data_IF_917423645253
#
_entry.id   IF_917423645253
#
_cell.length_a   1.000
_cell.length_b   1.000
_cell.length_c   1.000
_cell.angle_alpha   90.00
_cell.angle_beta   90.00
_cell.angle_gamma   90.00
#
_symmetry.space_group_name_H-M   'P 1'
#
loop_
_entity.id
_entity.type
_entity.pdbx_description
1 polymer ?
#
# COMPACT_ATOMS: atom_id res chain seq x y z
N UNK A 1 -15.39 3.36 -8.61
CA UNK A 1 -14.72 3.68 -7.48
C UNK A 1 -15.46 3.00 -6.20
N UNK A 2 -16.72 3.37 -5.98
CA UNK A 2 -17.46 3.00 -4.65
C UNK A 2 -18.03 2.05 -4.79
N UNK A 3 -18.42 1.40 -5.83
CA UNK A 3 -18.81 0.36 -6.26
C UNK A 3 -17.84 -0.88 -6.49
N UNK A 4 -17.00 -1.00 -6.39
CA UNK A 4 -15.64 -1.77 -6.91
C UNK A 4 -15.09 -1.73 -4.92
N UNK A 5 -14.64 -0.77 -4.37
CA UNK A 5 -14.94 -0.96 -2.67
C UNK A 5 -15.74 -1.53 -2.08
N UNK A 6 -17.04 -1.85 -2.71
CA UNK A 6 -18.22 -2.36 -1.91
C UNK A 6 -18.10 -4.28 -2.48
N UNK A 7 -17.43 -4.16 -3.43
CA UNK A 7 -17.23 -5.52 -4.03
C UNK A 7 -16.21 -6.35 -2.99
N UNK A 8 -15.15 -5.40 -3.44
CA UNK A 8 -14.01 -5.91 -2.55
C UNK A 8 -14.34 -6.31 -0.93
N UNK A 9 -15.08 -5.14 -0.54
CA UNK A 9 -15.20 -5.53 1.09
C UNK A 9 -15.98 -6.47 1.65
N UNK A 10 -17.23 -7.16 0.23
CA UNK A 10 -18.01 -8.06 0.52
C UNK A 10 -17.40 -9.04 -0.11
N UNK A 11 -16.56 -9.30 -0.69
CA UNK A 11 -15.74 -10.30 -0.87
C UNK A 11 -14.96 -10.99 0.16
N UNK A 12 -14.46 -9.92 0.85
CA UNK A 12 -13.19 -10.01 1.87
C UNK A 12 -14.21 -10.59 3.22
N UNK A 13 -15.32 -9.72 3.29
CA UNK A 13 -16.37 -10.50 4.15
C UNK A 13 -16.76 -11.36 4.55
N UNK A 14 -17.26 -12.14 2.87
CA UNK A 14 -17.85 -13.08 2.91
C UNK A 14 -16.73 -13.98 2.84
N UNK A 15 -15.39 -14.26 2.49
CA UNK A 15 -14.13 -15.43 2.47
C UNK A 15 -14.20 -15.42 4.28
N UNK A 16 -13.41 -13.83 5.27
CA UNK A 16 -13.58 -14.07 6.30
C UNK A 16 -14.59 -14.88 7.54
N UNK A 17 -15.34 -15.18 6.84
CA UNK A 17 -16.97 -16.08 7.00
C UNK A 17 -16.22 -17.68 6.99
N UNK A 18 -16.50 -18.13 5.73
CA UNK A 18 -15.93 -18.96 4.94
C UNK A 18 -14.82 -19.67 5.84
N UNK A 19 -13.64 -18.60 6.31
CA UNK A 19 -12.23 -19.19 6.62
C UNK A 19 -13.01 -19.32 8.30
N UNK A 20 -13.81 -18.99 8.86
CA UNK A 20 -13.85 -18.80 10.29
C UNK A 20 -15.08 -20.45 10.29
N UNK A 21 -15.71 -20.79 9.23
CA UNK A 21 -16.34 -21.68 9.63
C UNK A 21 -15.60 -23.31 9.17
N UNK A 22 -14.66 -23.23 8.30
CA UNK A 22 -13.39 -24.17 7.71
C UNK A 22 -12.36 -24.57 8.83
N UNK A 23 -12.04 -23.39 9.83
CA UNK A 23 -11.09 -23.71 10.99
C UNK A 23 -11.78 -24.83 11.85
N UNK A 24 -12.67 -25.10 11.29
CA UNK A 24 -13.31 -26.38 12.53
C UNK A 24 -12.92 -27.76 11.93
N UNK A 25 -12.07 -28.01 11.03
CA UNK A 25 -12.10 -29.29 10.51
C UNK A 25 -10.62 -29.33 9.92
N UNK A 26 -9.87 -28.31 9.33
CA UNK A 26 -8.06 -28.48 9.16
C UNK A 26 -7.62 -27.34 9.31
N UNK A 27 -6.59 -26.69 10.34
CA UNK A 27 -5.98 -25.78 10.26
C UNK A 27 -5.12 -25.14 9.36
N UNK A 28 -4.56 -26.26 8.26
CA UNK A 28 -3.24 -26.22 7.07
C UNK A 28 -4.49 -26.05 6.12
N UNK A 29 -5.67 -26.05 6.04
CA UNK A 29 -6.07 -25.72 4.53
C UNK A 29 -7.01 -24.61 4.37
N UNK A 30 -7.19 -23.86 5.88
CA UNK A 30 -8.07 -22.81 6.41
C UNK A 30 -6.86 -21.78 5.55
N UNK A 31 -5.52 -21.87 6.09
CA UNK A 31 -4.59 -20.83 5.89
C UNK A 31 -4.22 -20.81 4.37
N UNK A 32 -4.01 -21.77 4.09
CA UNK A 32 -4.13 -21.62 2.09
C UNK A 32 -5.22 -21.08 1.64
N UNK A 33 -6.54 -21.26 2.23
CA UNK A 33 -7.52 -20.85 1.18
C UNK A 33 -7.61 -19.58 1.70
N UNK A 34 -7.07 -18.59 3.03
CA UNK A 34 -7.15 -17.29 3.39
C UNK A 34 -6.00 -16.47 2.31
N UNK A 35 -4.90 -17.20 2.53
CA UNK A 35 -4.02 -16.27 1.53
C UNK A 35 -4.15 -16.66 0.27
N UNK A 36 -4.63 -17.50 -0.64
CA UNK A 36 -5.48 -17.35 -2.07
C UNK A 36 -6.38 -16.49 -2.49
N UNK A 37 -7.24 -16.31 -1.25
CA UNK A 37 -8.26 -15.50 -1.40
C UNK A 37 -7.35 -13.41 -1.56
N UNK A 38 -6.72 -13.73 -0.17
CA UNK A 38 -5.83 -12.22 -0.03
C UNK A 38 -5.06 -11.70 -1.65
N UNK A 39 -4.70 -12.81 -2.09
CA UNK A 39 -4.22 -12.45 -3.25
C UNK A 39 -5.03 -11.99 -4.65
N UNK A 40 -5.76 -12.76 -4.69
CA UNK A 40 -6.86 -12.97 -5.72
C UNK A 40 -7.96 -11.37 -5.34
N UNK A 41 -7.99 -10.89 -4.08
CA UNK A 41 -8.14 -9.85 -4.02
C UNK A 41 -7.87 -8.07 -4.06
N UNK A 42 -6.03 -8.76 -3.92
CA UNK A 42 -5.20 -7.82 -4.03
C UNK A 42 -4.82 -7.83 -5.82
N UNK A 43 -5.12 -8.74 -6.46
CA UNK A 43 -4.88 -8.80 -8.01
C UNK A 43 -6.12 -7.96 -8.92
N UNK A 44 -7.75 -7.98 -7.93
CA UNK A 44 -8.57 -7.47 -8.30
C UNK A 44 -8.38 -5.68 -8.25
N UNK A 45 -7.78 -5.21 -6.96
CA UNK A 45 -7.23 -3.89 -6.80
C UNK A 45 -6.09 -3.39 -7.34
N UNK A 46 -5.76 -4.35 -7.81
CA UNK A 46 -4.42 -3.38 -9.13
C UNK A 46 -4.88 -3.32 -10.66
N UNK A 47 -6.24 -3.48 -10.56
CA UNK A 47 -6.59 -3.45 -12.02
C UNK A 47 -7.54 -1.68 -12.03
N UNK A 48 -7.65 -1.25 -10.58
CA UNK A 48 -7.92 0.25 -10.40
C UNK A 48 -6.95 1.48 -10.57
N UNK A 49 -5.74 0.84 -10.34
CA UNK A 49 -4.39 1.44 -10.13
C UNK A 49 -4.18 2.49 -11.26
N UNK A 50 -4.25 1.62 -12.79
CA UNK A 50 -3.32 2.37 -14.22
C UNK A 50 -4.80 3.79 -14.04
N UNK A 51 -6.37 3.40 -13.39
CA UNK A 51 -6.95 4.93 -13.56
C UNK A 51 -6.65 5.94 -12.46
N UNK A 52 -6.24 5.33 -11.98
CA UNK A 52 -5.97 6.60 -10.62
C UNK A 52 -4.41 7.22 -11.57
N UNK A 53 -3.60 6.59 -12.04
CA UNK A 53 -2.23 6.89 -12.13
C UNK A 53 -2.37 7.64 -13.73
N UNK A 54 -4.03 7.31 -14.67
CA UNK A 54 -3.84 8.16 -16.17
C UNK A 54 -4.74 9.25 -15.47
N UNK A 55 -5.04 9.45 -14.09
CA UNK A 55 -6.24 10.87 -13.68
C UNK A 55 -5.12 11.66 -13.15
N UNK A 56 -4.25 11.21 -12.31
CA UNK A 56 -2.52 11.90 -11.95
C UNK A 56 -2.20 12.93 -12.75
N UNK A 57 -1.84 11.77 -13.98
CA UNK A 57 -0.61 12.52 -15.14
C UNK A 57 -1.94 13.75 -15.67
N UNK A 58 -2.88 13.35 -16.06
CA UNK A 58 -3.89 14.83 -16.36
C UNK A 58 -3.66 15.80 -15.79
N UNK A 59 -4.04 15.92 -14.35
CA UNK A 59 -3.83 16.51 -13.34
C UNK A 59 -2.16 17.78 -13.33
N UNK A 60 -1.25 16.74 -13.51
CA UNK A 60 -0.01 16.76 -13.41
C UNK A 60 0.47 17.52 -14.87
N UNK A 61 -0.04 17.68 -15.75
CA UNK A 61 -0.20 18.07 -17.04
C UNK A 61 -0.65 19.47 -17.10
N UNK A 62 -1.65 19.59 -16.32
CA UNK A 62 -2.31 21.05 -16.17
C UNK A 62 -1.94 22.21 -15.06
N UNK A 63 -1.34 21.53 -14.27
CA UNK A 63 -0.84 22.04 -12.83
C UNK A 63 0.78 22.61 -13.23
N UNK A 64 1.59 22.29 -14.01
CA UNK A 64 2.78 22.61 -14.37
C UNK A 64 3.78 22.57 -13.27
N UNK A 65 3.31 21.61 -11.95
CA UNK A 65 4.15 20.52 -11.29
C UNK A 65 5.58 19.97 -11.57
N UNK A 66 6.25 20.19 -10.98
CA UNK A 66 7.67 19.64 -11.40
C UNK A 66 7.25 17.93 -10.44
N UNK A 67 7.97 17.18 -11.83
CA UNK A 67 7.08 15.59 -11.86
C UNK A 67 8.01 15.40 -10.28
N UNK A 68 9.59 15.54 -10.33
CA UNK A 68 10.03 14.95 -9.69
C UNK A 68 9.79 14.72 -8.17
N UNK A 69 8.76 15.99 -7.72
CA UNK A 69 8.00 16.12 -6.20
C UNK A 69 6.72 14.89 -6.34
N UNK A 70 6.00 14.77 -7.50
CA UNK A 70 4.81 13.66 -7.16
C UNK A 70 5.30 12.33 -7.41
N UNK A 71 6.74 12.07 -7.73
CA UNK A 71 7.48 10.73 -7.96
C UNK A 71 7.22 10.40 -6.82
N UNK A 72 8.27 10.65 -5.77
CA UNK A 72 7.98 10.90 -4.50
C UNK A 72 6.95 10.72 -3.46
N UNK A 73 6.11 11.65 -3.85
CA UNK A 73 4.93 11.03 -3.21
C UNK A 73 3.92 9.71 -3.18
N UNK A 74 4.42 9.79 -4.73
CA UNK A 74 3.63 8.35 -5.10
C UNK A 74 4.46 7.28 -4.35
N UNK A 75 5.31 7.16 -4.83
CA UNK A 75 6.65 6.09 -3.98
C UNK A 75 6.33 6.33 -2.54
N UNK A 76 6.30 7.23 -1.94
CA UNK A 76 5.97 7.35 -0.34
C UNK A 76 4.80 6.66 -0.24
N UNK A 77 3.49 7.00 -1.11
CA UNK A 77 1.81 6.57 -0.90
C UNK A 77 2.44 4.68 -0.94
N UNK A 78 2.58 4.42 -1.77
CA UNK A 78 3.31 2.80 -2.09
C UNK A 78 4.19 2.04 -1.56
N UNK A 79 5.36 2.42 -0.63
CA UNK A 79 5.80 2.13 0.64
C UNK A 79 5.22 1.74 1.58
N UNK A 80 4.36 2.78 1.95
CA UNK A 80 3.31 2.93 3.46
C UNK A 80 2.23 2.18 3.12
N UNK A 81 1.55 1.95 1.85
CA UNK A 81 0.62 0.31 1.44
C UNK A 81 1.02 -0.54 1.23
N UNK A 82 2.31 -0.91 0.88
CA UNK A 82 2.75 -2.54 0.43
C UNK A 82 2.93 -2.79 2.01
N UNK A 83 3.87 -1.65 2.99
CA UNK A 83 4.54 -2.47 4.41
C UNK A 83 3.16 -2.74 5.10
N UNK A 84 2.08 -1.73 4.85
CA UNK A 84 1.05 -1.84 5.88
C UNK A 84 -0.10 -3.44 5.61
N UNK A 85 0.20 -3.72 4.59
CA UNK A 85 -0.32 -5.22 4.17
C UNK A 85 0.28 -5.86 4.41
N UNK A 86 1.86 -5.62 4.08
CA UNK A 86 2.52 -6.97 4.96
C UNK A 86 2.60 -7.47 6.00
N UNK A 87 2.43 -6.18 6.82
CA UNK A 87 2.57 -6.34 8.39
C UNK A 87 1.16 -7.13 9.02
N UNK A 88 0.15 -6.06 8.32
CA UNK A 88 -1.19 -6.75 8.65
C UNK A 88 -0.79 -8.23 8.31
N UNK A 89 -1.08 -8.74 6.88
CA UNK A 89 -0.81 -10.36 6.85
C UNK A 89 -0.37 -11.02 7.82
N UNK A 90 1.18 -10.56 8.02
CA UNK A 90 2.07 -11.73 9.11
C UNK A 90 1.30 -10.98 10.17
N UNK A 91 0.87 -10.05 10.71
CA UNK A 91 0.04 -10.43 12.37
C UNK A 91 -1.30 -11.48 12.53
N UNK A 92 -1.83 -11.13 11.32
CA UNK A 92 -3.13 -12.12 10.52
C UNK A 92 -2.70 -14.18 11.11
N UNK A 93 -1.59 -13.97 10.05
CA UNK A 93 -0.45 -15.52 10.79
C UNK A 93 -0.57 -15.69 12.15
N UNK A 94 -0.74 -14.50 13.14
CA UNK A 94 0.28 -14.55 14.51
C UNK A 94 1.71 -14.39 14.63
N UNK A 95 2.44 -14.05 13.51
CA UNK A 95 3.82 -13.41 13.61
C UNK A 95 4.08 -12.02 13.56
N UNK A 96 4.10 -11.40 15.18
CA UNK A 96 4.04 -10.21 15.20
C UNK A 96 5.03 -9.76 15.67
N UNK A 97 5.97 -10.12 15.32
CA UNK A 97 7.65 -9.92 15.89
C UNK A 97 8.05 -9.62 13.72
N UNK A 98 7.39 -10.28 12.84
CA UNK A 98 8.02 -10.40 11.38
C UNK A 98 7.66 -8.63 11.01
N UNK A 99 5.94 -8.96 11.88
CA UNK A 99 5.07 -7.78 11.35
C UNK A 99 6.09 -6.14 11.34
N UNK A 100 6.19 -6.58 13.11
CA UNK A 100 6.88 -5.19 13.73
C UNK A 100 8.09 -5.20 12.63
N UNK A 101 9.09 -5.67 12.10
CA UNK A 101 10.08 -6.10 11.38
C UNK A 101 10.01 -5.33 10.15
N UNK A 102 8.94 -5.67 9.21
CA UNK A 102 8.47 -5.05 8.52
C UNK A 102 8.08 -3.80 8.34
N UNK A 103 6.72 -2.92 9.30
CA UNK A 103 6.75 -1.54 9.78
C UNK A 103 7.82 -0.88 10.00
N UNK A 104 9.09 -1.37 10.09
CA UNK A 104 10.03 -0.40 10.70
C UNK A 104 11.44 -0.42 9.84
N UNK A 105 11.04 -1.25 8.49
CA UNK A 105 12.04 -1.50 7.33
C UNK A 105 11.21 -0.04 6.54
N UNK A 106 9.99 -0.46 6.67
CA UNK A 106 9.15 0.72 5.49
C UNK A 106 9.57 2.30 6.08
N UNK A 107 9.19 2.15 7.48
CA UNK A 107 9.55 3.93 8.08
C UNK A 107 10.54 4.61 8.02
N UNK A 108 11.88 3.05 7.87
CA UNK A 108 13.15 3.68 7.32
C UNK A 108 13.16 3.91 5.75
N UNK A 109 12.86 3.13 5.21
CA UNK A 109 12.73 3.41 3.44
C UNK A 109 11.97 4.87 3.27
N UNK A 110 10.78 5.56 4.24
CA UNK A 110 9.87 7.11 3.91
C UNK A 110 11.14 7.73 4.33
N UNK A 111 11.93 7.32 5.20
CA UNK A 111 12.74 8.64 5.69
C UNK A 111 14.03 8.64 4.88
N UNK A 112 14.68 7.77 3.95
CA UNK A 112 15.80 7.62 3.02
C UNK A 112 15.18 8.56 1.59
N UNK A 113 13.41 8.11 1.48
CA UNK A 113 12.93 8.48 0.24
C UNK A 113 12.67 10.21 0.31
N UNK A 114 12.61 10.87 1.37
CA UNK A 114 12.17 12.04 2.10
C UNK A 114 13.24 13.04 2.17
N UNK A 115 14.37 12.35 2.04
CA UNK A 115 16.19 12.90 1.90
C UNK A 115 16.23 13.93 0.78
N UNK A 116 16.29 13.30 -0.29
CA UNK A 116 16.12 14.87 -1.76
C UNK A 116 15.23 15.95 -1.43
N UNK A 117 13.61 15.86 -0.87
CA UNK A 117 13.13 16.91 -0.17
C UNK A 117 13.94 17.74 0.59
N UNK A 118 14.67 17.64 1.55
CA UNK A 118 15.30 18.23 2.65
C UNK A 118 16.51 18.55 1.27
N UNK A 119 17.18 17.77 0.99
CA UNK A 119 18.25 18.68 -0.02
C UNK A 119 17.46 19.65 -0.72
N UNK A 120 16.32 19.56 -1.89
CA UNK A 120 16.01 20.56 -2.46
C UNK A 120 15.77 22.21 -1.79
N UNK A 121 14.87 21.50 -0.58
CA UNK A 121 14.58 22.73 0.05
C UNK A 121 15.48 23.32 0.86
N UNK A 122 17.01 22.86 1.47
CA UNK A 122 18.10 23.54 1.69
C UNK A 122 18.41 24.30 0.83
N UNK A 123 18.55 24.03 -0.52
CA UNK A 123 19.27 24.68 -1.70
C UNK A 123 18.41 25.50 -2.72
N UNK A 124 16.94 25.81 -2.14
CA UNK A 124 15.93 26.68 -2.42
C UNK A 124 16.18 27.61 -1.54
N UNK A 125 16.26 27.63 -0.24
CA UNK A 125 16.48 28.64 1.03
C UNK A 125 17.98 29.21 0.64
N UNK A 126 19.21 28.81 0.72
CA UNK A 126 20.27 29.33 0.16
C UNK A 126 19.87 30.53 -0.94
N UNK A 127 19.22 29.49 -2.04
CA UNK A 127 19.23 30.59 -3.25
C UNK A 127 18.47 31.93 -2.79
N UNK A 128 17.77 32.20 -2.02
CA UNK A 128 16.89 33.34 -1.52
C UNK A 128 17.43 34.11 -0.26
N UNK A 129 18.53 33.59 0.13
CA UNK A 129 19.92 34.02 1.36
C UNK A 129 21.01 34.60 0.42
N UNK A 130 21.72 34.53 -0.72
CA UNK A 130 22.14 35.24 -1.63
C UNK A 130 21.58 36.32 -2.53
#
# INVERSE_FOLDING_TARGET
MVTALVSVCGICICVSLICKITERHAKEQAIMAVIGVCVFVFILMLSDVPIIFGKVDELISRAEIDTDYLKIIFKSLGICYLTQFSADICRDCGENAIASAVEIFGKIQLVIISLPLFESLIENVMVIME
#
